data_IF_019919519303
#
_entry.id   IF_019919519303
#
_cell.length_a   1.000
_cell.length_b   1.000
_cell.length_c   1.000
_cell.angle_alpha   90.00
_cell.angle_beta   90.00
_cell.angle_gamma   90.00
#
_symmetry.space_group_name_H-M   'P 1'
#
loop_
_entity.id
_entity.type
_entity.pdbx_description
1 polymer ?
#
# COMPACT_ATOMS: atom_id res chain seq x y z
N UNK A 1 -14.55 8.41 -16.56
CA UNK A 1 -13.89 7.10 -17.21
C UNK A 1 -15.33 6.62 -18.14
N UNK A 2 -16.16 6.27 -17.65
CA UNK A 2 -17.37 5.48 -18.59
C UNK A 2 -17.71 6.76 -19.75
N UNK A 3 -17.79 7.90 -19.40
CA UNK A 3 -18.76 8.77 -20.09
C UNK A 3 -17.34 9.30 -21.10
N UNK A 4 -16.73 9.31 -20.83
CA UNK A 4 -15.19 10.04 -21.22
C UNK A 4 -14.51 9.02 -22.30
N UNK A 5 -14.93 7.67 -21.99
CA UNK A 5 -14.01 6.95 -22.85
C UNK A 5 -14.77 5.77 -23.12
N UNK A 6 -16.36 5.76 -23.07
CA UNK A 6 -17.08 4.62 -23.61
C UNK A 6 -16.46 3.39 -23.47
N UNK A 7 -16.65 3.10 -22.48
CA UNK A 7 -15.72 1.51 -21.80
C UNK A 7 -17.22 0.76 -21.37
N UNK A 8 -16.90 -0.53 -22.21
CA UNK A 8 -17.79 -1.70 -21.60
C UNK A 8 -18.02 -1.76 -20.08
N UNK A 9 -19.03 -2.73 -19.73
CA UNK A 9 -18.87 -2.97 -18.14
C UNK A 9 -17.62 -4.53 -18.17
N UNK A 10 -17.15 -4.76 -19.05
CA UNK A 10 -16.76 -5.87 -19.24
C UNK A 10 -14.83 -4.92 -18.84
N UNK A 11 -14.74 -4.26 -19.52
CA UNK A 11 -13.40 -3.68 -19.38
C UNK A 11 -13.35 -3.05 -17.92
N UNK A 12 -14.08 -2.45 -17.29
CA UNK A 12 -13.67 -2.41 -16.27
C UNK A 12 -13.87 -2.99 -15.26
N UNK A 13 -14.88 -3.97 -15.68
CA UNK A 13 -14.59 -5.62 -14.65
C UNK A 13 -13.20 -6.12 -14.86
N UNK A 14 -12.22 -6.04 -16.08
CA UNK A 14 -11.08 -6.67 -16.48
C UNK A 14 -9.93 -5.31 -15.51
N UNK A 15 -10.32 -4.21 -15.41
CA UNK A 15 -9.18 -2.95 -14.44
C UNK A 15 -9.02 -3.51 -13.12
N UNK A 16 -10.36 -3.92 -12.52
CA UNK A 16 -10.17 -4.39 -11.39
C UNK A 16 -9.60 -5.93 -10.85
N UNK A 17 -9.99 -7.02 -12.22
CA UNK A 17 -9.29 -7.89 -12.15
C UNK A 17 -7.75 -8.16 -11.84
N UNK A 18 -7.24 -7.25 -13.06
CA UNK A 18 -5.67 -6.56 -13.37
C UNK A 18 -5.28 -5.85 -11.87
N UNK A 19 -5.86 -5.19 -11.11
CA UNK A 19 -5.47 -4.75 -9.84
C UNK A 19 -5.47 -5.58 -9.18
N UNK A 20 -6.29 -6.63 -8.84
CA UNK A 20 -6.69 -8.10 -7.66
C UNK A 20 -5.08 -8.38 -8.46
N UNK A 21 -5.05 -8.82 -9.46
CA UNK A 21 -3.77 -9.73 -9.95
C UNK A 21 -2.10 -9.13 -9.74
N UNK A 22 -2.21 -7.53 -9.80
CA UNK A 22 -1.15 -6.60 -9.04
C UNK A 22 -0.71 -6.86 -7.76
N UNK A 23 -1.96 -6.94 -7.27
CA UNK A 23 -1.99 -7.05 -5.16
C UNK A 23 -1.56 -8.53 -5.07
N UNK A 24 -2.13 -9.52 -5.89
CA UNK A 24 -0.90 -11.05 -5.25
C UNK A 24 0.24 -10.88 -5.29
N UNK A 25 0.80 -10.60 -6.97
CA UNK A 25 2.27 -10.00 -7.32
C UNK A 25 2.91 -9.33 -6.20
N UNK A 26 2.44 -8.27 -5.96
CA UNK A 26 2.83 -7.26 -5.05
C UNK A 26 2.95 -7.57 -3.58
N UNK A 27 2.16 -8.65 -3.26
CA UNK A 27 2.20 -9.51 -1.49
C UNK A 27 3.64 -10.30 -1.65
N UNK A 28 3.55 -10.90 -2.67
CA UNK A 28 4.91 -11.95 -2.97
C UNK A 28 6.02 -11.49 -3.04
N UNK A 29 6.57 -10.60 -4.05
CA UNK A 29 7.45 -9.75 -3.90
C UNK A 29 7.47 -8.54 -2.87
N UNK A 30 6.73 -7.97 -2.45
CA UNK A 30 6.65 -7.37 -0.94
C UNK A 30 7.72 -8.06 0.20
N UNK A 31 7.05 -9.44 0.10
CA UNK A 31 7.50 -9.82 1.39
C UNK A 31 8.99 -10.37 1.23
N UNK A 32 9.39 -10.42 0.12
CA UNK A 32 10.22 -11.26 -0.51
C UNK A 32 11.35 -9.95 -0.43
N UNK A 33 11.19 -8.80 -0.63
CA UNK A 33 11.86 -7.64 -0.71
C UNK A 33 12.10 -7.62 0.31
N UNK A 34 11.47 -7.46 1.64
CA UNK A 34 11.25 -7.25 2.89
C UNK A 34 12.32 -7.93 3.98
N UNK A 35 12.05 -9.25 3.86
CA UNK A 35 12.82 -10.47 3.73
C UNK A 35 14.67 -10.02 3.48
N UNK A 36 14.81 -9.42 2.51
CA UNK A 36 16.23 -9.90 1.90
C UNK A 36 16.61 -8.09 2.12
N UNK A 37 15.92 -6.64 1.85
CA UNK A 37 16.80 -5.72 2.16
C UNK A 37 16.23 -5.13 3.45
N UNK A 38 15.31 -5.71 4.11
CA UNK A 38 14.61 -5.38 5.35
C UNK A 38 12.98 -4.62 5.53
N UNK A 39 12.69 -4.69 6.47
CA UNK A 39 11.46 -3.65 6.70
C UNK A 39 11.21 -2.29 6.09
N UNK A 40 11.80 -1.55 6.76
CA UNK A 40 11.91 0.14 6.20
C UNK A 40 12.24 0.34 5.14
N UNK A 41 13.35 -0.32 3.93
CA UNK A 41 13.79 0.25 2.94
C UNK A 41 12.05 -0.03 2.03
N UNK A 42 11.42 -1.47 2.45
CA UNK A 42 10.56 -2.25 1.20
C UNK A 42 9.27 -1.56 1.25
N UNK A 43 8.76 -0.69 2.51
CA UNK A 43 7.71 -0.06 2.84
C UNK A 43 7.86 0.94 1.81
N UNK A 44 9.14 1.93 2.36
CA UNK A 44 9.44 3.17 1.20
C UNK A 44 8.62 2.44 -0.33
N UNK A 45 9.64 2.16 -0.58
CA UNK A 45 9.64 1.90 -2.20
C UNK A 45 8.44 1.29 -2.56
N UNK A 46 7.73 0.65 -1.65
CA UNK A 46 6.57 0.32 -2.02
C UNK A 46 5.73 1.62 -2.36
N UNK A 47 5.22 2.11 -1.33
CA UNK A 47 4.55 3.42 -1.23
C UNK A 47 5.12 4.51 -2.63
N UNK A 48 6.29 4.53 -2.60
CA UNK A 48 6.69 5.42 -3.72
C UNK A 48 6.12 4.79 -5.37
N UNK A 49 6.33 3.23 -4.82
CA UNK A 49 5.67 2.93 -6.65
C UNK A 49 3.95 3.11 -6.27
N UNK A 50 3.43 2.78 -5.41
CA UNK A 50 2.13 2.68 -4.95
C UNK A 50 1.58 4.28 -5.30
N UNK A 51 2.12 5.52 -4.59
CA UNK A 51 1.90 6.89 -5.11
C UNK A 51 2.41 7.43 -6.26
N UNK A 52 3.58 6.92 -6.75
CA UNK A 52 3.77 7.30 -8.09
C UNK A 52 2.64 6.40 -9.34
N UNK A 53 2.22 5.68 -9.06
CA UNK A 53 1.57 5.03 -10.14
C UNK A 53 0.00 5.45 -10.03
N UNK A 54 -0.55 5.97 -8.78
CA UNK A 54 -1.85 6.28 -8.66
C UNK A 54 -1.54 7.91 -9.12
N UNK A 55 -0.69 8.92 -8.80
CA UNK A 55 -0.80 9.90 -9.66
C UNK A 55 -0.78 9.86 -11.32
N UNK A 56 0.04 8.96 -11.63
CA UNK A 56 0.33 8.64 -13.21
C UNK A 56 -1.29 7.90 -13.39
N UNK A 57 -1.74 7.24 -12.99
CA UNK A 57 -3.41 6.73 -13.29
C UNK A 57 -4.18 7.93 -13.57
N UNK A 58 -3.84 8.92 -12.39
CA UNK A 58 -4.57 10.36 -12.38
C UNK A 58 -4.55 10.88 -14.08
N UNK A 59 -3.56 10.97 -14.41
CA UNK A 59 -2.70 11.67 -15.75
C UNK A 59 -3.09 10.84 -16.98
N UNK A 60 -3.38 9.39 -16.97
CA UNK A 60 -3.60 8.67 -17.74
C UNK A 60 -4.13 9.03 -19.03
N UNK A 61 -3.51 8.80 -20.16
CA UNK A 61 -4.40 9.24 -21.60
C UNK A 61 -5.66 8.42 -22.15
N UNK A 62 -5.12 7.23 -22.24
CA UNK A 62 -5.11 5.33 -22.81
C UNK A 62 -6.10 4.91 -22.07
N UNK A 63 -7.27 3.99 -22.24
CA UNK A 63 -7.38 2.75 -21.21
C UNK A 63 -6.51 1.78 -21.12
N UNK A 64 -5.51 1.46 -21.92
CA UNK A 64 -4.46 0.40 -22.09
C UNK A 64 -3.53 1.00 -20.72
N UNK A 65 -2.70 1.83 -21.31
CA UNK A 65 -2.19 2.58 -19.91
C UNK A 65 -2.48 2.78 -18.18
N UNK A 66 -3.41 2.88 -17.95
CA UNK A 66 -4.88 2.66 -17.24
C UNK A 66 -4.70 1.59 -16.38
N UNK A 67 -5.06 0.46 -17.24
CA UNK A 67 -4.80 -0.72 -16.96
C UNK A 67 -3.32 -1.03 -16.18
N UNK A 68 -2.14 -0.96 -16.80
CA UNK A 68 -0.83 -1.05 -16.37
C UNK A 68 -0.38 -0.15 -15.33
N UNK A 69 -0.89 1.19 -15.61
CA UNK A 69 -0.61 1.81 -13.60
C UNK A 69 -1.54 0.86 -12.71
N UNK A 70 -2.73 0.59 -13.17
CA UNK A 70 -3.16 0.07 -11.95
C UNK A 70 -2.90 -0.97 -11.63
N UNK A 71 -2.02 -2.34 -12.34
CA UNK A 71 -1.73 -3.25 -11.62
C UNK A 71 -0.56 -2.61 -11.08
N UNK A 72 0.01 -1.81 -11.30
CA UNK A 72 1.38 -1.24 -10.21
C UNK A 72 0.49 -0.72 -8.90
N UNK A 73 -0.08 0.04 -9.33
CA UNK A 73 -1.22 0.55 -7.77
C UNK A 73 -1.43 -0.62 -7.34
N UNK A 74 -1.63 -1.80 -7.71
CA UNK A 74 -2.13 -2.50 -6.64
C UNK A 74 -1.09 -3.27 -6.51
N UNK A 75 -0.29 -3.84 -6.53
CA UNK A 75 1.28 -4.29 -6.45
C UNK A 75 2.29 -3.45 -5.50
N UNK A 76 2.08 -2.30 -5.60
CA UNK A 76 2.83 -1.62 -4.32
C UNK A 76 1.80 -0.82 -3.17
N UNK A 77 0.33 -1.19 -3.15
CA UNK A 77 -0.53 -1.05 -1.83
C UNK A 77 -0.18 -2.41 -1.39
N UNK A 78 -0.23 -3.72 -2.07
CA UNK A 78 -0.19 -4.54 -0.83
C UNK A 78 1.24 -5.05 -0.47
N UNK A 79 1.87 -4.49 -1.67
CA UNK A 79 3.58 -5.08 -0.81
C UNK A 79 3.43 -4.09 0.33
N UNK A 80 3.28 -2.80 0.78
CA UNK A 80 3.04 -2.34 1.83
C UNK A 80 2.43 -2.61 2.86
N UNK A 81 1.36 -3.33 2.65
CA UNK A 81 0.05 -4.07 3.70
C UNK A 81 0.41 -4.87 3.83
N UNK A 82 1.32 -6.03 3.29
CA UNK A 82 1.90 -7.18 3.61
C UNK A 82 3.13 -7.11 4.52
N UNK A 83 4.13 -6.33 4.12
CA UNK A 83 5.35 -5.64 5.15
C UNK A 83 4.81 -5.53 6.15
N UNK A 84 3.56 -4.53 6.22
CA UNK A 84 3.39 -3.55 7.73
C UNK A 84 3.12 -5.12 8.52
N UNK A 85 1.87 -5.39 8.03
CA UNK A 85 1.36 -6.94 8.36
C UNK A 85 2.23 -7.52 9.51
N UNK A 86 3.39 -8.18 8.38
CA UNK A 86 4.44 -9.14 8.88
C UNK A 86 5.53 -8.36 10.15
N UNK A 87 5.86 -6.90 9.74
CA UNK A 87 6.16 -6.28 10.95
C UNK A 87 5.41 -6.33 12.48
N UNK A 88 3.98 -5.94 12.41
CA UNK A 88 3.14 -6.00 13.81
C UNK A 88 3.21 -7.50 14.26
N UNK A 89 3.07 -8.98 13.29
CA UNK A 89 3.68 -10.02 13.80
C UNK A 89 4.52 -10.19 14.60
N UNK A 90 5.95 -9.68 14.17
CA UNK A 90 7.16 -9.71 14.52
C UNK A 90 7.40 -8.95 15.78
N UNK A 91 7.12 -7.65 16.04
CA UNK A 91 7.40 -6.69 17.11
C UNK A 91 6.36 -6.87 18.42
N UNK A 92 5.01 -7.63 18.16
CA UNK A 92 4.02 -8.05 19.53
C UNK A 92 4.25 -9.24 19.60
N UNK A 93 3.84 -9.36 20.86
CA UNK A 93 3.17 -11.16 21.27
C UNK A 93 2.20 -11.42 21.46
N UNK A 94 2.11 -12.99 20.61
CA UNK A 94 1.22 -13.39 20.32
C UNK A 94 -0.31 -13.05 20.99
N UNK A 95 -0.32 -12.89 22.06
CA UNK A 95 -1.75 -12.30 22.63
C UNK A 95 -2.56 -11.40 22.39
N UNK A 96 -1.80 -9.79 22.10
CA UNK A 96 -2.01 -8.71 21.38
C UNK A 96 -2.22 -8.37 19.87
N UNK A 97 -1.49 -9.12 19.12
CA UNK A 97 -1.37 -9.22 17.94
C UNK A 97 -2.67 -8.88 17.32
N UNK A 98 -3.26 -9.90 17.40
CA UNK A 98 -5.07 -9.62 16.82
C UNK A 98 -5.86 -8.26 17.31
N UNK A 99 -5.21 -8.10 17.97
CA UNK A 99 -5.95 -6.27 18.63
C UNK A 99 -5.19 -5.21 17.46
N UNK A 100 -3.88 -5.42 17.34
CA UNK A 100 -3.05 -4.53 16.98
C UNK A 100 -3.27 -4.60 15.37
N UNK A 101 -3.19 -5.70 14.47
CA UNK A 101 -4.12 -6.11 13.32
C UNK A 101 -5.14 -5.72 13.12
N UNK A 102 -5.96 -6.04 14.33
CA UNK A 102 -7.57 -5.35 14.14
C UNK A 102 -7.37 -3.59 13.76
N UNK A 103 -6.54 -3.05 14.80
CA UNK A 103 -6.13 -1.52 14.64
C UNK A 103 -6.17 -1.06 13.77
N UNK A 104 -4.18 -1.92 12.73
CA UNK A 104 -4.17 -1.05 11.90
C UNK A 104 -5.07 -0.99 10.58
N UNK A 105 -5.82 -2.59 10.67
CA UNK A 105 -7.03 -2.52 9.20
C UNK A 105 -7.81 -1.66 9.50
N UNK A 106 -8.47 -1.58 10.83
CA UNK A 106 -9.75 -0.56 11.11
C UNK A 106 -9.65 0.82 10.91
N UNK A 107 -7.84 1.38 10.68
CA UNK A 107 -7.29 2.82 10.54
C UNK A 107 -7.20 2.78 9.08
N UNK A 108 -6.90 2.23 8.39
CA UNK A 108 -6.90 2.10 6.66
C UNK A 108 -8.33 1.53 6.88
N UNK A 109 -9.39 1.31 6.94
CA UNK A 109 -10.72 0.67 6.59
C UNK A 109 -11.34 2.22 7.11
N UNK A 110 -11.19 3.29 7.71
CA UNK A 110 -11.95 4.38 8.04
C UNK A 110 -11.53 5.57 7.10
N UNK A 111 -9.97 5.34 6.07
CA UNK A 111 -10.27 5.87 5.43
C UNK A 111 -11.24 5.95 4.00
N UNK A 112 -12.15 4.95 4.23
CA UNK A 112 -12.84 4.49 2.78
C UNK A 112 -14.58 5.39 3.01
N UNK A 113 -15.03 5.60 4.08
CA UNK A 113 -16.05 6.36 4.12
C UNK A 113 -15.89 7.81 3.54
N UNK A 114 -14.47 8.35 4.34
CA UNK A 114 -14.50 10.06 4.15
C UNK A 114 -14.46 10.15 1.70
N UNK A 115 -13.86 8.94 1.60
CA UNK A 115 -13.29 8.55 0.19
C UNK A 115 -14.54 8.39 -0.56
N UNK A 116 -15.62 8.00 -0.38
CA UNK A 116 -16.53 7.36 -0.98
C UNK A 116 -17.38 8.74 -1.03
N UNK A 117 -17.70 9.47 0.22
CA UNK A 117 -18.50 10.75 0.51
C UNK A 117 -18.01 12.05 -0.49
N UNK A 118 -16.36 12.21 -0.69
CA UNK A 118 -15.91 12.84 -1.51
C UNK A 118 -15.59 12.18 -2.78
N UNK A 119 -15.36 11.10 -3.26
CA UNK A 119 -16.22 10.50 -4.27
C UNK A 119 -17.70 11.04 -5.09
N UNK A 120 -18.84 11.02 -4.08
CA UNK A 120 -20.58 11.03 -4.66
C UNK A 120 -20.44 12.22 -4.73
N UNK A 121 -19.56 13.43 -4.24
CA UNK A 121 -19.49 15.09 -4.61
C UNK A 121 -19.20 15.13 -5.67
N UNK A 122 -18.10 15.15 -5.86
CA UNK A 122 -16.94 15.39 -6.86
C UNK A 122 -17.02 14.48 -8.38
N UNK A 123 -17.44 13.48 -8.48
CA UNK A 123 -17.79 12.41 -9.45
C UNK A 123 -19.22 13.05 -10.50
N UNK A 124 -20.13 13.52 -9.85
CA UNK A 124 -21.05 14.22 -10.76
C UNK A 124 -20.76 15.68 -11.01
N UNK A 125 -19.44 16.23 -10.36
CA UNK A 125 -19.04 17.68 -10.97
C UNK A 125 -18.68 17.92 -11.95
N UNK A 126 -17.98 16.62 -13.12
CA UNK A 126 -17.53 17.34 -14.51
C UNK A 126 -17.07 15.69 -14.82
N UNK A 127 -16.68 15.40 -16.18
CA UNK A 127 -16.50 14.37 -17.02
C UNK A 127 -14.84 13.95 -16.77
N UNK A 128 -13.66 15.06 -16.31
CA UNK A 128 -12.55 14.26 -15.27
C UNK A 128 -12.79 14.50 -14.08
N UNK A 129 -13.73 14.24 -13.56
CA UNK A 129 -13.30 14.37 -12.30
C UNK A 129 -13.24 13.49 -11.44
N UNK A 130 -12.75 12.12 -11.97
CA UNK A 130 -12.97 10.78 -11.78
C UNK A 130 -11.38 10.70 -11.64
N UNK A 131 -10.29 11.47 -12.22
CA UNK A 131 -8.68 11.76 -11.90
C UNK A 131 -8.39 12.05 -10.53
N UNK A 132 -9.47 12.86 -9.90
CA UNK A 132 -9.42 13.50 -8.56
C UNK A 132 -9.08 12.50 -7.67
N UNK A 133 -9.70 11.15 -7.49
CA UNK A 133 -9.51 10.28 -6.74
C UNK A 133 -8.34 9.39 -6.63
N UNK A 134 -7.71 9.49 -7.55
CA UNK A 134 -6.28 8.50 -8.04
C UNK A 134 -5.23 9.98 -7.46
N UNK A 135 -5.16 11.47 -7.49
CA UNK A 135 -4.30 12.70 -6.46
C UNK A 135 -5.11 12.34 -5.25
N UNK A 136 -6.12 12.15 -4.69
CA UNK A 136 -6.21 12.06 -3.35
C UNK A 136 -5.56 10.59 -2.80
N UNK A 137 -5.23 9.34 -3.87
CA UNK A 137 -4.92 8.24 -3.44
C UNK A 137 -3.20 8.35 -3.48
N UNK A 138 -2.44 9.66 -4.10
CA UNK A 138 -1.10 10.06 -4.43
C UNK A 138 -0.65 10.44 -3.03
N UNK A 139 -1.64 10.82 -1.78
CA UNK A 139 -1.44 11.73 -0.66
C UNK A 139 -0.64 10.58 0.35
N UNK A 140 -1.31 8.98 -0.17
CA UNK A 140 0.08 8.36 0.30
C UNK A 140 1.76 8.24 0.45
N UNK A 141 1.90 9.34 -0.80
CA UNK A 141 3.56 10.24 -0.74
C UNK A 141 3.94 10.57 0.70
N UNK A 142 2.38 11.16 0.85
CA UNK A 142 2.93 12.31 2.54
C UNK A 142 2.82 11.24 3.72
N UNK A 143 2.40 10.03 3.82
CA UNK A 143 2.91 8.60 4.53
C UNK A 143 3.93 8.73 4.29
N UNK A 144 4.75 8.75 3.53
CA UNK A 144 6.42 8.11 3.07
C UNK A 144 6.81 9.11 4.36
N UNK A 145 6.52 10.27 4.62
CA UNK A 145 7.69 11.29 5.27
C UNK A 145 7.54 11.00 6.44
N UNK A 146 6.04 10.04 7.18
CA UNK A 146 6.03 9.61 7.98
C UNK A 146 6.86 8.33 8.79
N UNK A 147 6.45 7.27 7.53
CA UNK A 147 7.49 6.55 8.15
C UNK A 147 9.02 6.17 8.60
N UNK A 148 9.73 6.58 8.17
CA UNK A 148 10.95 7.35 8.92
C UNK A 148 10.92 7.64 10.52
N UNK A 149 9.98 8.17 11.11
CA UNK A 149 9.40 8.58 12.20
C UNK A 149 9.15 7.77 12.75
N UNK A 150 8.30 7.10 12.21
CA UNK A 150 7.25 5.98 13.23
C UNK A 150 8.47 4.48 13.49
N UNK A 151 9.09 4.28 12.37
CA UNK A 151 9.73 3.27 12.43
C UNK A 151 11.79 3.55 12.84
N UNK A 152 12.11 3.98 13.32
CA UNK A 152 13.41 4.03 13.91
C UNK A 152 14.00 3.22 13.36
N UNK A 153 15.48 2.93 13.21
CA UNK A 153 15.95 1.60 12.75
C UNK A 153 16.31 0.90 14.34
N UNK A 154 15.51 0.36 14.38
CA UNK A 154 15.96 -0.94 15.56
C UNK A 154 17.06 -1.65 15.50
N UNK A 155 18.27 -0.94 14.61
CA UNK A 155 19.58 -1.57 14.73
C UNK A 155 20.14 -2.36 16.36
N UNK A 156 20.17 -2.43 16.99
CA UNK A 156 20.68 -2.78 18.18
C UNK A 156 20.62 -4.72 17.79
N UNK A 157 21.90 -5.16 17.33
CA UNK A 157 21.87 -6.57 17.39
C UNK A 157 21.93 -7.03 18.94
N UNK A 158 21.35 -8.30 19.33
CA UNK A 158 21.33 -8.19 20.58
C UNK A 158 22.83 -8.73 20.51
N UNK A 159 23.26 -8.16 21.89
CA UNK A 159 24.82 -8.09 23.04
C UNK A 159 24.90 -9.93 22.77
N UNK A 160 25.79 -10.60 22.11
CA UNK A 160 26.13 -11.60 22.73
C UNK A 160 25.98 -12.16 24.24
N UNK A 161 25.35 -12.59 24.81
CA UNK A 161 25.68 -12.89 25.87
C UNK A 161 26.81 -14.08 26.18
N UNK A 162 27.56 -13.04 27.49
CA UNK A 162 29.42 -13.33 27.69
C UNK A 162 29.04 -15.01 27.84
N UNK A 163 29.83 -16.08 28.10
CA UNK A 163 29.91 -17.27 27.83
C UNK A 163 29.72 -17.28 29.39
N UNK A 164 29.14 -18.34 29.95
CA UNK A 164 28.82 -18.28 31.04
C UNK A 164 29.92 -18.86 32.40
N UNK A 165 30.36 -18.48 33.53
CA UNK A 165 31.70 -18.27 34.30
C UNK A 165 32.09 -19.89 34.62
N UNK A 166 32.91 -20.97 33.49
CA UNK A 166 33.36 -22.16 34.30
C UNK A 166 33.45 -22.08 36.20
N UNK A 167 32.96 -22.63 36.59
CA UNK A 167 32.93 -23.29 37.73
C UNK A 167 34.17 -24.41 37.86
N UNK A 168 35.53 -23.98 38.11
CA UNK A 168 36.57 -24.74 38.65
C UNK A 168 36.99 -24.76 39.86
#
# INVERSE_FOLDING_TARGET
>A
MRQTWQLSTTQIGAVTSCTFAGMAIGAVLGGRLSDKFGRRPTLIAGTIVFSVASILSALSPNYEVFIILRTLTGAGLQAVVGVVLVYVTEMFPRVSRGRYISLVIGLGSLGMPPMALAARIVVPAGPETWRWVFVFGGIGLLAVIFVPKLLPCTGTKPTARPPAPTSS
#
